data_IF_731890213225
#
_entry.id   IF_731890213225
#
_cell.length_a   1.000
_cell.length_b   1.000
_cell.length_c   1.000
_cell.angle_alpha   90.00
_cell.angle_beta   90.00
_cell.angle_gamma   90.00
#
_symmetry.space_group_name_H-M   'P 1'
#
loop_
_entity.id
_entity.type
_entity.pdbx_description
1 polymer ?
#
# COMPACT_ATOMS: atom_id res chain seq x y z
N UNK A 1 13.26 3.53 7.13
CA UNK A 1 14.45 4.68 7.72
C UNK A 1 13.59 6.15 6.45
N UNK A 2 14.85 5.84 5.49
CA UNK A 2 14.92 6.64 4.57
C UNK A 2 13.68 6.97 3.42
N UNK A 3 12.23 5.88 3.41
CA UNK A 3 11.48 6.17 3.22
C UNK A 3 10.21 6.99 3.92
N UNK A 4 10.29 6.79 5.11
CA UNK A 4 9.40 7.50 6.39
C UNK A 4 10.40 8.94 6.39
N UNK A 5 11.67 9.05 6.57
CA UNK A 5 12.06 10.34 6.13
C UNK A 5 11.98 10.94 5.46
N UNK A 6 11.72 10.59 4.26
CA UNK A 6 11.11 10.90 2.94
C UNK A 6 10.31 11.63 3.02
N UNK A 7 9.28 10.76 3.50
CA UNK A 7 7.26 10.86 3.59
C UNK A 7 7.97 12.41 4.64
N UNK A 8 8.22 12.42 5.46
CA UNK A 8 7.99 13.57 6.31
C UNK A 8 9.02 14.66 5.81
N UNK A 9 9.44 14.75 5.49
CA UNK A 9 10.33 15.97 4.56
C UNK A 9 8.97 16.37 3.42
N UNK A 10 8.45 15.40 2.81
CA UNK A 10 7.74 15.96 1.62
C UNK A 10 6.45 16.47 2.07
N UNK A 11 5.93 15.71 3.60
CA UNK A 11 4.55 16.53 4.38
C UNK A 11 5.29 17.76 5.06
N UNK A 12 6.40 18.21 5.90
CA UNK A 12 6.80 19.26 5.86
C UNK A 12 7.06 20.32 5.08
N UNK A 13 7.46 19.89 3.51
CA UNK A 13 7.48 20.99 2.28
C UNK A 13 6.02 21.35 1.71
N UNK A 14 5.26 20.54 1.62
CA UNK A 14 3.77 20.96 1.28
C UNK A 14 3.18 21.88 2.27
N UNK A 15 3.39 21.99 3.57
CA UNK A 15 3.11 22.81 4.53
C UNK A 15 3.62 24.31 3.95
N UNK A 16 2.61 24.97 3.63
CA UNK A 16 2.57 26.25 2.97
C UNK A 16 2.63 27.32 4.41
N UNK A 17 3.27 28.84 4.18
CA UNK A 17 3.00 29.27 5.35
C UNK A 17 1.62 30.38 5.95
N UNK A 18 0.94 29.65 5.25
CA UNK A 18 -0.47 30.68 5.35
C UNK A 18 -1.97 29.27 5.54
N UNK A 19 -1.50 28.10 5.54
CA UNK A 19 -2.98 27.14 5.31
C UNK A 19 -2.71 26.94 7.12
N UNK A 20 -3.82 27.68 7.69
CA UNK A 20 -3.89 27.51 9.42
C UNK A 20 -3.60 26.19 9.63
N UNK A 21 -2.46 25.83 10.68
CA UNK A 21 -2.19 24.80 11.36
C UNK A 21 -2.72 23.91 12.63
N UNK A 22 -4.53 23.78 11.85
CA UNK A 22 -5.43 23.30 12.69
C UNK A 22 -4.83 21.61 12.61
N UNK A 23 -3.99 21.29 13.28
CA UNK A 23 -3.59 20.37 14.57
C UNK A 23 -4.37 19.78 15.43
N UNK A 24 -5.62 19.40 14.73
CA UNK A 24 -6.51 18.97 15.99
C UNK A 24 -5.65 17.47 16.44
N UNK A 25 -5.32 17.12 17.10
CA UNK A 25 -4.34 15.95 17.85
C UNK A 25 -5.98 14.87 17.53
N UNK A 26 -7.69 14.99 17.62
CA UNK A 26 -7.68 13.98 16.87
C UNK A 26 -7.86 13.52 15.59
N UNK A 27 -7.55 14.51 14.83
CA UNK A 27 -7.43 13.79 13.13
C UNK A 27 -6.19 13.06 12.96
N UNK A 28 -5.00 13.68 14.15
CA UNK A 28 -3.60 12.63 14.04
C UNK A 28 -4.24 11.34 14.69
N UNK A 29 -4.72 11.16 15.76
CA UNK A 29 -5.12 10.06 16.28
C UNK A 29 -5.89 9.37 14.89
N UNK A 30 -7.32 9.89 14.85
CA UNK A 30 -7.90 9.09 13.74
C UNK A 30 -6.74 8.55 12.22
N UNK A 31 -5.68 9.29 11.79
CA UNK A 31 -4.83 8.65 10.98
C UNK A 31 -4.11 7.94 11.05
N UNK A 32 -3.42 8.01 12.50
CA UNK A 32 -3.24 6.66 13.11
C UNK A 32 -3.85 5.44 13.32
N UNK A 33 -5.29 5.62 14.02
CA UNK A 33 -5.90 4.55 13.71
C UNK A 33 -5.95 3.26 12.49
N UNK A 34 -6.23 4.78 11.67
CA UNK A 34 -6.44 4.23 10.19
C UNK A 34 -5.49 3.52 9.39
N UNK A 35 -3.78 3.82 9.58
CA UNK A 35 -3.12 3.20 9.60
C UNK A 35 -2.78 2.04 9.83
N UNK A 36 -3.06 1.87 11.40
CA UNK A 36 -3.00 0.71 12.25
C UNK A 36 -4.09 -0.43 11.26
N UNK A 37 -5.08 -0.18 11.28
CA UNK A 37 -6.38 -0.77 10.87
C UNK A 37 -6.27 -1.40 9.51
N UNK A 38 -5.55 -0.49 8.57
CA UNK A 38 -5.47 -0.53 7.13
C UNK A 38 -4.06 -1.67 7.10
N UNK A 39 -3.16 -1.77 7.59
CA UNK A 39 -1.80 -2.44 8.02
C UNK A 39 -2.57 -3.82 8.49
N UNK A 40 -3.28 -3.80 9.65
CA UNK A 40 -3.75 -5.33 9.82
C UNK A 40 -4.84 -5.99 8.58
N UNK A 41 -5.80 -4.70 8.54
CA UNK A 41 -6.02 -5.37 7.21
C UNK A 41 -5.49 -6.09 6.10
N UNK A 42 -4.47 -5.53 5.44
CA UNK A 42 -3.86 -6.33 4.36
C UNK A 42 -3.20 -7.32 4.81
N UNK A 43 -2.80 -7.41 5.83
CA UNK A 43 -2.16 -8.72 6.42
C UNK A 43 -3.64 -9.88 6.96
N UNK A 44 -4.08 -9.83 7.16
CA UNK A 44 -5.16 -10.62 7.52
C UNK A 44 -5.61 -10.85 5.57
N UNK A 45 -6.01 -10.09 5.02
CA UNK A 45 -6.38 -10.33 3.91
C UNK A 45 -5.61 -11.09 3.28
N UNK A 46 -4.23 -11.17 3.44
CA UNK A 46 -3.17 -12.47 3.09
C UNK A 46 -2.83 -13.91 3.72
N UNK A 47 -3.21 -13.69 4.75
CA UNK A 47 -3.64 -14.76 5.55
C UNK A 47 -4.70 -15.58 5.61
N UNK A 48 -5.98 -14.94 5.18
CA UNK A 48 -7.46 -15.42 5.43
C UNK A 48 -7.90 -15.93 3.85
N UNK A 49 -7.32 -15.37 2.60
CA UNK A 49 -7.96 -15.51 1.48
C UNK A 49 -6.75 -16.28 0.67
N UNK A 50 -6.88 -17.85 0.74
CA UNK A 50 -6.44 -18.51 -0.11
C UNK A 50 -6.71 -17.69 -1.61
N UNK A 51 -5.25 -18.35 -2.48
CA UNK A 51 -5.33 -18.42 -3.42
C UNK A 51 -6.40 -19.06 -4.37
N UNK A 52 -6.45 -19.73 -4.67
CA UNK A 52 -7.76 -20.57 -4.96
C UNK A 52 -9.38 -20.37 -4.38
N UNK A 53 -9.23 -18.94 -4.01
CA UNK A 53 -11.09 -18.57 -3.54
C UNK A 53 -11.51 -18.72 -4.75
N UNK A 54 -12.32 -19.82 -5.34
CA UNK A 54 -13.68 -19.61 -6.58
C UNK A 54 -14.77 -18.46 -5.98
N UNK A 55 -14.44 -17.91 -4.77
CA UNK A 55 -15.20 -16.65 -4.86
C UNK A 55 -14.11 -15.63 -5.51
N UNK A 56 -14.59 -14.98 -6.51
CA UNK A 56 -14.39 -13.87 -7.18
C UNK A 56 -14.18 -12.86 -6.46
N UNK A 57 -12.70 -12.24 -6.01
CA UNK A 57 -12.76 -11.34 -5.10
C UNK A 57 -13.29 -9.90 -5.52
N UNK A 58 -14.04 -10.07 -7.11
CA UNK A 58 -14.63 -8.66 -7.54
C UNK A 58 -16.16 -8.94 -6.67
N UNK A 59 -16.50 -10.12 -6.93
CA UNK A 59 -18.10 -10.25 -6.00
C UNK A 59 -17.99 -9.65 -4.23
N UNK A 60 -16.63 -9.98 -3.60
CA UNK A 60 -16.99 -9.41 -2.33
C UNK A 60 -16.22 -7.82 -2.44
N UNK A 61 -15.47 -7.49 -3.33
CA UNK A 61 -15.46 -6.19 -3.20
C UNK A 61 -16.61 -5.44 -3.91
N UNK A 62 -17.23 -6.10 -4.56
CA UNK A 62 -18.95 -5.49 -5.26
C UNK A 62 -20.38 -5.47 -4.01
N UNK A 63 -19.95 -6.33 -2.92
CA UNK A 63 -20.72 -6.42 -1.63
C UNK A 63 -20.31 -5.06 -1.09
N UNK A 64 -18.77 -5.15 -0.82
CA UNK A 64 -18.68 -4.16 -0.28
C UNK A 64 -18.75 -2.16 -0.68
N UNK A 65 -18.47 -2.05 -2.03
CA UNK A 65 -19.17 -0.95 -2.74
C UNK A 65 -20.50 -0.74 -2.69
N UNK A 66 -21.44 -1.84 -2.32
CA UNK A 66 -22.69 -2.01 -2.34
C UNK A 66 -23.29 -1.34 -0.81
N UNK A 67 -22.13 -2.24 0.31
CA UNK A 67 -22.54 -1.21 1.70
C UNK A 67 -22.06 0.04 1.82
N UNK A 68 -21.08 0.39 1.15
CA UNK A 68 -20.53 1.97 1.32
C UNK A 68 -21.61 2.62 0.35
N UNK A 69 -22.26 2.39 -0.45
CA UNK A 69 -23.10 2.68 -1.36
C UNK A 69 -24.63 3.29 -0.46
N UNK A 70 -24.87 1.92 0.42
CA UNK A 70 -26.27 1.82 1.36
C UNK A 70 -25.77 2.79 2.62
N UNK A 71 -24.44 2.38 3.19
CA UNK A 71 -24.16 2.95 4.25
C UNK A 71 -23.72 4.53 4.44
N UNK A 72 -23.11 4.56 3.26
CA UNK A 72 -22.29 6.03 3.06
C UNK A 72 -23.72 6.76 2.97
N UNK A 73 -24.36 6.60 2.12
CA UNK A 73 -26.01 7.72 2.36
C UNK A 73 -26.00 7.99 3.53
N UNK A 74 -26.56 7.23 4.36
CA UNK A 74 -27.49 8.13 5.88
C UNK A 74 -26.30 8.63 6.52
N UNK A 75 -24.71 7.93 6.65
CA UNK A 75 -23.62 8.75 6.81
C UNK A 75 -23.58 10.27 6.56
N UNK A 76 -23.61 10.24 5.27
CA UNK A 76 -23.48 11.84 5.18
C UNK A 76 -24.61 12.74 5.13
N UNK A 77 -26.03 12.03 5.02
CA UNK A 77 -27.00 12.70 5.55
C UNK A 77 -27.03 13.13 7.21
N UNK A 78 -26.44 12.01 8.72
CA UNK A 78 -26.30 12.34 9.63
C UNK A 78 -25.15 13.41 9.81
N UNK A 79 -24.23 13.65 8.87
CA UNK A 79 -23.47 14.80 8.95
C UNK A 79 -23.70 16.22 8.72
N UNK A 80 -25.05 16.14 7.68
CA UNK A 80 -25.42 17.54 7.11
C UNK A 80 -26.72 18.06 8.60
N UNK A 81 -27.33 16.79 9.07
CA UNK A 81 -28.21 16.65 10.35
C UNK A 81 -27.38 17.51 11.50
N UNK A 82 -25.96 16.83 11.79
CA UNK A 82 -25.62 17.38 12.71
C UNK A 82 -24.45 18.98 12.18
N UNK A 83 -24.71 19.56 11.27
CA UNK A 83 -24.11 20.81 10.84
C UNK A 83 -22.88 20.56 10.77
N UNK A 84 -22.09 19.58 10.49
CA UNK A 84 -20.66 19.50 10.55
C UNK A 84 -20.12 19.69 9.18
N UNK A 85 -21.05 19.31 8.25
CA UNK A 85 -20.98 19.48 6.25
C UNK A 85 -22.10 19.76 5.82
N UNK A 86 -21.96 21.03 5.06
CA UNK A 86 -23.48 20.63 4.80
C UNK A 86 -23.34 20.23 3.10
N UNK A 87 -24.28 19.07 3.25
CA UNK A 87 -24.53 18.57 1.69
C UNK A 87 -25.07 19.41 0.61
N UNK A 88 -24.24 18.95 -0.38
CA UNK A 88 -24.51 20.11 -1.25
C UNK A 88 -24.10 18.90 -2.50
N UNK A 89 -24.98 19.04 -3.55
CA UNK A 89 -25.62 18.50 -4.99
C UNK A 89 -24.17 18.37 -6.10
N UNK A 90 -23.72 17.38 -6.41
CA UNK A 90 -22.54 17.78 -7.11
C UNK A 90 -23.38 18.57 -8.40
N UNK A 91 -22.24 19.08 -9.36
CA UNK A 91 -23.03 19.61 -10.44
C UNK A 91 -22.88 18.74 -11.50
N UNK A 92 -23.98 18.39 -12.61
CA UNK A 92 -23.91 17.64 -13.93
C UNK A 92 -22.55 17.07 -14.81
N UNK A 93 -22.19 18.34 -14.48
CA UNK A 93 -20.61 18.57 -15.70
C UNK A 93 -19.50 17.14 -14.95
N UNK A 94 -19.68 17.36 -13.25
CA UNK A 94 -18.68 16.51 -12.58
C UNK A 94 -19.42 15.24 -12.16
N UNK A 95 -20.43 14.73 -12.15
CA UNK A 95 -20.75 13.61 -12.27
C UNK A 95 -20.11 12.40 -13.02
N UNK A 96 -20.12 12.78 -14.55
CA UNK A 96 -19.16 11.83 -15.29
C UNK A 96 -17.72 11.62 -14.71
N UNK A 97 -17.12 12.05 -14.56
CA UNK A 97 -15.88 12.50 -14.09
C UNK A 97 -15.75 11.42 -12.11
N UNK A 98 -17.04 11.71 -11.52
CA UNK A 98 -17.23 11.33 -10.14
C UNK A 98 -17.29 9.92 -10.30
N UNK A 99 -18.40 9.49 -11.40
CA UNK A 99 -18.39 8.06 -11.98
C UNK A 99 -16.97 7.42 -12.19
N UNK A 100 -16.56 7.89 -12.77
CA UNK A 100 -15.28 7.11 -13.76
C UNK A 100 -14.67 7.03 -12.57
N UNK A 101 -14.28 8.26 -11.46
CA UNK A 101 -13.30 8.08 -10.78
C UNK A 101 -13.35 7.09 -10.13
N UNK A 102 -14.98 6.74 -9.13
CA UNK A 102 -15.29 5.86 -7.98
C UNK A 102 -15.36 4.53 -8.59
N UNK A 103 -15.62 4.20 -10.37
CA UNK A 103 -15.65 2.82 -11.09
C UNK A 103 -14.25 2.46 -11.10
N UNK A 104 -13.20 2.97 -11.64
CA UNK A 104 -12.43 2.72 -12.31
C UNK A 104 -10.96 3.37 -11.48
N UNK A 105 -10.93 4.55 -10.48
CA UNK A 105 -10.29 5.05 -9.53
C UNK A 105 -10.44 4.42 -8.07
N UNK A 106 -11.53 4.07 -8.13
CA UNK A 106 -11.17 2.90 -6.66
C UNK A 106 -11.94 2.36 -6.90
N UNK A 107 -12.56 1.45 -7.10
CA UNK A 107 -13.46 -0.12 -7.19
C UNK A 107 -12.52 -0.76 -8.06
N UNK A 108 -11.95 -0.35 -9.21
CA UNK A 108 -11.06 -0.91 -10.16
C UNK A 108 -9.93 -1.43 -9.19
N UNK A 109 -9.06 0.01 -9.01
CA UNK A 109 -7.91 -0.33 -7.96
C UNK A 109 -7.73 -0.67 -7.12
N UNK A 110 -8.90 -1.25 -6.26
CA UNK A 110 -9.09 -1.87 -4.86
C UNK A 110 -8.66 -3.12 -5.36
N UNK A 111 -9.30 -3.76 -6.37
CA UNK A 111 -9.43 -5.19 -6.73
C UNK A 111 -8.00 -5.45 -7.51
N UNK A 112 -7.63 -5.11 -8.17
CA UNK A 112 -6.22 -5.05 -8.97
C UNK A 112 -5.59 -4.84 -7.56
N UNK A 113 -5.27 -3.63 -6.89
CA UNK A 113 -4.62 -3.71 -5.17
C UNK A 113 -4.38 -5.08 -4.24
N UNK A 114 -5.76 -5.71 -4.23
CA UNK A 114 -5.58 -6.35 -3.04
C UNK A 114 -5.18 -7.78 -4.31
N UNK A 115 -6.11 -8.43 -5.29
CA UNK A 115 -4.99 -9.10 -6.11
C UNK A 115 -3.58 -9.10 -6.17
N UNK A 116 -2.72 -8.13 -6.39
CA UNK A 116 -0.76 -7.89 -5.79
C UNK A 116 -0.69 -8.12 -5.00
N UNK A 117 -1.36 -7.87 -3.89
CA UNK A 117 -1.28 -8.14 -2.49
C UNK A 117 -1.15 -9.90 -2.15
N UNK A 118 -2.32 -10.62 -2.87
CA UNK A 118 -2.08 -11.93 -2.48
C UNK A 118 -1.17 -12.50 -3.44
N UNK A 119 -0.70 -12.10 -5.19
CA UNK A 119 0.43 -12.62 -5.60
C UNK A 119 1.47 -12.66 -5.34
N UNK A 120 1.99 -10.82 -4.67
CA UNK A 120 3.10 -10.47 -4.04
C UNK A 120 3.39 -10.87 -2.37
N UNK A 121 3.49 -9.99 -1.99
CA UNK A 121 3.63 -9.52 -0.71
C UNK A 121 3.54 -8.32 -0.42
N UNK A 122 2.82 -8.01 1.02
CA UNK A 122 1.99 -6.49 1.14
C UNK A 122 3.59 -5.75 1.55
N UNK A 123 4.56 -6.57 1.91
CA UNK A 123 5.83 -5.48 1.56
C UNK A 123 6.08 -4.62 0.07
N UNK A 124 5.87 -5.77 -0.61
CA UNK A 124 6.38 -4.90 -2.34
C UNK A 124 4.42 -4.30 -2.62
N UNK A 125 3.84 -4.63 -1.99
CA UNK A 125 2.48 -3.27 -2.29
C UNK A 125 2.40 -2.26 -1.53
N UNK A 126 3.53 -2.11 -0.73
CA UNK A 126 3.63 -0.87 0.77
C UNK A 126 4.90 -0.10 -0.04
N UNK A 127 5.53 -1.21 -0.72
CA UNK A 127 6.69 -0.44 -1.48
C UNK A 127 6.13 -0.36 -3.13
N UNK A 128 5.28 -0.30 -3.43
CA UNK A 128 3.87 0.46 -4.68
C UNK A 128 3.37 1.69 -4.36
N UNK A 129 2.85 1.62 -2.99
CA UNK A 129 2.30 2.77 -2.68
C UNK A 129 2.95 3.92 -2.35
N UNK A 130 4.17 3.35 -2.07
CA UNK A 130 5.30 4.69 -1.64
C UNK A 130 6.22 5.27 -2.87
N UNK A 131 5.83 4.70 -4.35
CA UNK A 131 6.04 4.80 -5.74
C UNK A 131 5.43 5.83 -6.22
N UNK A 132 4.20 5.80 -5.61
CA UNK A 132 2.66 6.74 -6.17
C UNK A 132 3.24 7.72 -5.80
N UNK A 133 4.13 8.59 -4.88
CA UNK A 133 4.41 9.78 -4.26
C UNK A 133 4.96 10.70 -5.39
N UNK A 134 6.23 9.89 -5.69
CA UNK A 134 7.48 10.28 -7.10
C UNK A 134 6.61 10.62 -8.53
N UNK A 135 5.78 9.29 -8.60
CA UNK A 135 5.12 9.54 -9.82
C UNK A 135 4.04 10.49 -10.04
N UNK A 136 3.77 11.07 -9.21
CA UNK A 136 2.39 12.21 -8.51
C UNK A 136 3.23 13.16 -8.86
N UNK A 137 4.14 13.21 -8.76
CA UNK A 137 4.82 14.97 -8.71
C UNK A 137 5.44 14.66 -10.25
N UNK A 138 6.42 13.83 -11.06
CA UNK A 138 6.50 13.96 -12.32
C UNK A 138 5.19 14.30 -13.22
N UNK A 139 3.81 13.33 -12.70
CA UNK A 139 2.67 13.51 -13.79
C UNK A 139 2.44 15.03 -13.37
N UNK A 140 2.58 15.12 -12.09
CA UNK A 140 2.10 17.06 -12.18
C UNK A 140 2.80 17.80 -12.98
N UNK A 141 4.08 17.47 -12.59
CA UNK A 141 5.42 18.73 -13.73
C UNK A 141 5.06 18.39 -14.69
N UNK A 142 4.30 17.38 -15.32
CA UNK A 142 4.70 17.37 -16.87
C UNK A 142 3.23 17.55 -17.79
N UNK A 143 2.14 17.32 -16.92
CA UNK A 143 0.88 17.37 -17.54
C UNK A 143 0.03 19.02 -16.64
N UNK A 144 0.75 19.54 -15.63
CA UNK A 144 0.36 21.04 -14.86
C UNK A 144 1.07 21.99 -15.20
N UNK A 145 2.22 21.78 -15.61
CA UNK A 145 3.88 22.28 -15.71
C UNK A 145 4.25 22.92 -14.44
N UNK A 146 3.93 22.14 -13.58
CA UNK A 146 3.92 23.23 -11.98
C UNK A 146 5.84 22.92 -11.81
N UNK A 147 6.03 24.37 -11.27
CA UNK A 147 7.49 24.47 -10.49
C UNK A 147 7.38 24.15 -9.33
N UNK A 148 7.99 22.73 -8.57
CA UNK A 148 7.65 22.44 -7.15
C UNK A 148 9.23 23.14 -6.58
N UNK A 149 8.45 23.45 -5.21
CA UNK A 149 10.16 23.29 -4.32
C UNK A 149 11.22 22.87 -4.31
N UNK A 150 12.51 23.25 -4.50
CA UNK A 150 13.50 22.39 -4.22
C UNK A 150 13.65 21.53 -3.03
N UNK A 151 12.98 21.79 -1.58
CA UNK A 151 12.68 20.70 -0.49
C UNK A 151 11.52 19.71 -1.15
N UNK A 152 11.03 19.95 -1.65
CA UNK A 152 9.76 19.08 -2.09
C UNK A 152 10.36 17.77 -3.19
N UNK A 153 11.37 18.52 -4.20
CA UNK A 153 12.03 17.24 -5.41
C UNK A 153 13.30 16.92 -4.30
N UNK A 154 13.93 17.42 -3.31
CA UNK A 154 14.73 16.61 -2.68
C UNK A 154 13.99 15.44 -1.72
N UNK A 155 12.87 15.59 -1.38
CA UNK A 155 11.87 14.94 -0.67
C UNK A 155 11.64 13.21 -1.81
N UNK A 156 10.97 13.81 -2.47
CA UNK A 156 10.60 12.52 -3.37
C UNK A 156 11.66 12.13 -3.94
N UNK A 157 12.92 12.48 -3.96
CA UNK A 157 14.26 11.66 -4.32
C UNK A 157 14.85 10.81 -3.58
N UNK A 158 14.26 11.61 -2.14
CA UNK A 158 14.45 10.77 -1.05
C UNK A 158 13.82 9.23 -0.92
N UNK A 159 12.47 9.42 -1.21
CA UNK A 159 10.98 8.32 -1.18
C UNK A 159 11.80 7.27 -2.29
N UNK A 160 12.32 8.13 -3.78
CA UNK A 160 12.76 7.32 -4.47
C UNK A 160 13.41 6.14 -4.90
N UNK A 161 15.21 6.90 -3.76
CA UNK A 161 16.01 6.56 -3.60
C UNK A 161 15.89 5.14 -2.42
N UNK A 162 14.41 5.44 -1.15
CA UNK A 162 14.38 4.38 -0.51
C UNK A 162 13.82 3.26 -1.17
N UNK A 163 12.89 3.85 -1.46
CA UNK A 163 12.23 2.53 -2.28
C UNK A 163 13.13 1.37 -3.48
N UNK A 164 14.14 2.14 -3.91
CA UNK A 164 15.19 1.28 -4.83
C UNK A 164 15.89 0.22 -3.92
N UNK A 165 16.54 1.19 -2.89
CA UNK A 165 17.25 0.33 -1.77
C UNK A 165 16.21 -0.70 -1.09
N UNK A 166 15.31 -0.48 -0.69
CA UNK A 166 14.11 -1.42 -0.51
C UNK A 166 13.96 -2.79 -0.97
N UNK A 167 13.99 -2.36 -2.55
CA UNK A 167 14.17 -3.53 -3.55
C UNK A 167 15.45 -4.44 -3.52
N UNK A 168 16.53 -3.39 -3.43
CA UNK A 168 18.07 -4.08 -3.69
C UNK A 168 18.23 -5.08 -2.67
N UNK A 169 17.59 -4.44 -1.54
CA UNK A 169 17.57 -5.35 0.00
C UNK A 169 17.02 -6.48 0.23
N UNK A 170 15.58 -6.57 -0.40
CA UNK A 170 14.65 -7.70 -0.42
C UNK A 170 15.28 -8.76 -1.58
N UNK A 171 15.93 -8.66 -2.73
CA UNK A 171 16.07 -9.30 -3.47
C UNK A 171 17.49 -10.03 -3.13
N UNK A 172 18.32 -9.00 -2.05
CA UNK A 172 19.42 -9.45 -1.77
C UNK A 172 19.43 -10.33 -0.36
N UNK A 173 18.25 -10.36 0.40
CA UNK A 173 17.81 -11.08 1.69
C UNK A 173 17.60 -12.74 0.74
N UNK A 174 16.65 -12.39 -0.50
CA UNK A 174 15.91 -13.86 -0.96
C UNK A 174 17.28 -14.34 -1.73
N UNK A 175 18.32 -13.78 -2.39
CA UNK A 175 19.40 -14.60 -2.77
C UNK A 175 20.25 -15.41 -1.80
N UNK A 176 20.32 -14.77 -0.35
CA UNK A 176 21.13 -15.22 0.96
C UNK A 176 20.69 -16.28 1.42
N UNK A 177 18.96 -15.87 1.55
CA UNK A 177 17.99 -17.15 1.77
C UNK A 177 18.33 -18.60 0.86
N UNK A 178 17.67 -18.14 -0.15
CA UNK A 178 18.16 -19.03 -1.11
C UNK A 178 19.42 -19.89 -1.11
N UNK A 179 20.64 -19.02 -1.15
CA UNK A 179 22.23 -19.69 -1.10
C UNK A 179 22.01 -20.43 0.08
N UNK A 180 22.22 -20.11 1.79
CA UNK A 180 21.81 -20.87 2.92
C UNK A 180 21.07 -22.00 2.98
N UNK A 181 19.54 -22.30 2.62
CA UNK A 181 19.02 -23.12 2.07
C UNK A 181 19.75 -24.06 1.26
N UNK A 182 20.22 -23.77 -0.22
CA UNK A 182 21.06 -24.50 -0.81
C UNK A 182 22.48 -25.52 0.01
N UNK A 183 23.09 -24.48 1.06
CA UNK A 183 23.95 -25.06 2.15
C UNK A 183 23.55 -26.17 2.90
N UNK A 184 22.43 -25.73 3.39
CA UNK A 184 21.97 -26.62 4.64
C UNK A 184 21.14 -27.99 3.20
N UNK A 185 20.72 -28.01 2.70
CA UNK A 185 20.39 -29.31 1.48
C UNK A 185 22.19 -29.99 1.52
N UNK A 186 22.75 -29.39 0.99
CA UNK A 186 24.03 -30.01 0.62
C UNK A 186 24.67 -30.57 2.19
N UNK A 187 24.99 -29.82 2.79
CA UNK A 187 25.48 -30.27 4.73
C UNK A 187 24.08 -31.11 5.06
N UNK A 188 23.02 -31.50 4.89
CA UNK A 188 22.37 -32.59 5.01
C UNK A 188 22.08 -34.06 4.52
N UNK A 189 22.88 -33.69 3.14
CA UNK A 189 22.78 -34.90 1.82
C UNK A 189 24.07 -35.29 2.34
N UNK A 190 25.17 -34.99 2.83
CA UNK A 190 26.34 -35.14 3.00
C UNK A 190 26.47 -36.50 4.39
N UNK A 191 25.47 -35.70 5.02
CA UNK A 191 25.33 -36.50 6.57
C UNK A 191 24.48 -37.75 6.50
N UNK A 192 23.53 -37.42 5.85
CA UNK A 192 22.63 -38.59 5.14
C UNK A 192 23.20 -40.18 4.88
N UNK A 193 24.50 -39.97 3.86
CA UNK A 193 25.42 -40.63 2.87
C UNK A 193 26.29 -41.37 4.29
N UNK A 194 27.00 -39.70 4.77
CA UNK A 194 28.17 -40.71 6.25
C UNK A 194 27.40 -41.79 6.84
N UNK A 195 26.07 -41.96 7.51
CA UNK A 195 24.95 -42.68 8.15
C UNK A 195 24.81 -44.23 7.27
N UNK A 196 24.67 -44.35 6.31
CA UNK A 196 24.02 -45.41 5.53
C UNK A 196 25.51 -46.07 4.55
N UNK A 197 26.65 -45.36 5.02
CA UNK A 197 27.59 -45.83 4.78
C UNK A 197 28.54 -46.74 6.06
N UNK A 198 27.92 -46.33 7.09
CA UNK A 198 28.24 -46.94 8.13
C UNK A 198 27.82 -48.34 8.54
N UNK A 199 26.47 -48.39 7.64
CA UNK A 199 25.89 -49.61 8.02
C UNK A 199 25.63 -51.16 7.29
N UNK A 200 26.38 -50.68 6.36
CA UNK A 200 26.97 -51.56 5.18
C UNK A 200 27.91 -52.56 5.64
N UNK A 201 29.31 -51.83 6.17
CA UNK A 201 30.29 -52.36 7.02
C UNK A 201 30.44 -53.23 8.31
N UNK A 202 28.86 -53.31 8.84
CA UNK A 202 28.72 -54.11 10.21
C UNK A 202 27.63 -55.06 9.49
N UNK A 203 27.61 -55.67 8.04
CA UNK A 203 27.18 -57.18 8.10
C UNK A 203 27.96 -58.01 7.05
#
# INVERSE_FOLDING_TARGET
VATVSGAALVATADSEPGRGRSGSAWGDLVALATACTYGLYSVLLKLHVPEDAEVSMMVVFGCVGLLVLTCGWPVMALLDLCGWEAFEWPPAEVLPYLALNALIGTNLSDVMWARALQLTSPLVATLGLSLTIPIGMVSDSLLRGKHFSTRYVVGAGLVFAGFVLGIVAEHLWDMIRRALERRACCGRGSAAASVTAGSEIAS
#
